data_IF_586178286629
#
_entry.id   IF_586178286629
#
_cell.length_a   1.000
_cell.length_b   1.000
_cell.length_c   1.000
_cell.angle_alpha   90.00
_cell.angle_beta   90.00
_cell.angle_gamma   90.00
#
_symmetry.space_group_name_H-M   'P 1'
#
loop_
_entity.id
_entity.type
_entity.pdbx_description
1 polymer ?
#
# COMPACT_ATOMS: atom_id res chain seq x y z
N UNK A 1 11.89 4.85 6.67
CA UNK A 1 10.98 6.67 7.30
C UNK A 1 10.12 6.26 5.89
N UNK A 2 8.89 7.75 6.17
CA UNK A 2 8.32 7.78 5.14
C UNK A 2 8.10 9.53 5.06
N UNK A 3 9.14 10.11 4.15
CA UNK A 3 9.40 11.50 4.11
C UNK A 3 8.82 12.30 2.50
N UNK A 4 8.71 11.80 1.92
CA UNK A 4 8.02 12.12 0.56
C UNK A 4 6.27 12.85 0.27
N UNK A 5 6.35 13.93 0.06
CA UNK A 5 5.78 14.46 0.06
C UNK A 5 4.57 14.43 -0.69
N UNK A 6 3.21 13.88 -0.73
CA UNK A 6 2.05 13.90 -1.32
C UNK A 6 2.37 14.55 -3.17
N UNK A 7 2.88 15.57 -3.52
CA UNK A 7 3.09 15.84 -4.69
C UNK A 7 4.29 15.51 -5.32
N UNK A 8 5.35 15.07 -4.31
CA UNK A 8 6.31 14.04 -5.04
C UNK A 8 6.12 12.85 -5.20
N UNK A 9 5.11 11.88 -5.01
CA UNK A 9 4.60 10.28 -5.07
C UNK A 9 4.55 9.88 -6.85
N UNK A 10 5.66 9.17 -7.16
CA UNK A 10 5.23 8.64 -8.24
C UNK A 10 3.49 7.98 -8.93
N UNK A 11 3.38 8.16 -10.20
CA UNK A 11 1.84 7.89 -10.45
C UNK A 11 1.43 6.45 -9.49
N UNK A 12 2.46 5.23 -9.21
CA UNK A 12 1.96 4.34 -8.86
C UNK A 12 2.11 3.89 -6.85
N UNK A 13 3.03 4.92 -6.54
CA UNK A 13 2.48 5.20 -5.08
C UNK A 13 1.57 6.01 -4.58
N UNK A 14 0.19 6.24 -5.50
CA UNK A 14 -0.99 7.19 -5.23
C UNK A 14 -1.76 5.97 -5.61
N UNK A 15 -1.62 4.95 -5.99
CA UNK A 15 -2.50 3.64 -5.69
C UNK A 15 -2.30 2.47 -5.13
N UNK A 16 -3.26 1.43 -4.62
CA UNK A 16 -3.36 0.36 -4.19
C UNK A 16 -2.15 -0.82 -4.45
N UNK A 17 -1.04 -1.65 -4.34
CA UNK A 17 -0.20 -1.77 -5.64
C UNK A 17 -0.04 -3.89 -4.53
N UNK A 18 0.45 -4.55 -5.27
CA UNK A 18 1.31 -5.76 -4.86
C UNK A 18 2.34 -6.02 -4.66
N UNK A 19 3.39 -6.54 -4.17
CA UNK A 19 5.22 -6.61 -3.95
C UNK A 19 5.54 -8.03 -5.20
N UNK A 20 5.12 -9.02 -5.06
CA UNK A 20 4.78 -10.47 -5.88
C UNK A 20 3.64 -10.95 -5.96
N UNK A 21 3.73 -11.68 -7.12
CA UNK A 21 2.57 -13.08 -7.39
C UNK A 21 3.11 -14.30 -7.16
N UNK A 22 4.03 -14.58 -6.55
CA UNK A 22 4.51 -15.83 -5.82
C UNK A 22 3.82 -16.35 -4.69
N UNK A 23 3.22 -17.55 -4.63
CA UNK A 23 2.86 -17.70 -3.84
C UNK A 23 3.26 -17.99 -2.27
N UNK A 24 4.60 -17.82 -2.45
CA UNK A 24 5.30 -17.84 -1.27
C UNK A 24 6.09 -16.85 -0.68
N UNK A 25 5.71 -15.50 -1.27
CA UNK A 25 6.33 -14.58 -1.21
C UNK A 25 5.43 -13.40 0.21
N UNK A 26 5.90 -13.34 1.26
CA UNK A 26 5.29 -12.47 2.76
C UNK A 26 6.13 -11.08 2.78
N UNK A 27 5.33 -10.07 2.70
CA UNK A 27 5.21 -8.73 3.43
C UNK A 27 5.18 -8.59 4.70
N UNK A 28 6.35 -8.48 5.33
CA UNK A 28 6.36 -8.37 6.85
C UNK A 28 6.25 -7.01 7.11
N UNK A 29 5.46 -6.45 7.91
CA UNK A 29 5.84 -4.64 8.71
C UNK A 29 5.46 -4.85 10.19
N UNK A 30 6.75 -3.91 10.38
CA UNK A 30 6.98 -3.77 12.16
C UNK A 30 6.69 -2.06 12.04
N UNK A 31 5.77 -2.00 12.69
CA UNK A 31 5.48 -0.45 13.05
C UNK A 31 6.31 0.05 14.56
N UNK A 32 7.23 0.78 14.38
CA UNK A 32 8.20 1.83 15.53
C UNK A 32 7.03 2.99 15.65
N UNK A 33 6.43 3.14 15.66
CA UNK A 33 5.17 4.71 15.69
C UNK A 33 3.89 4.27 15.77
N UNK A 34 3.35 4.86 16.20
CA UNK A 34 1.99 4.61 16.85
C UNK A 34 0.59 4.69 15.90
N UNK A 35 -0.59 4.77 16.07
CA UNK A 35 -1.39 4.91 14.96
C UNK A 35 -2.18 6.13 14.32
N UNK A 36 -1.42 7.10 14.99
CA UNK A 36 -1.84 8.46 14.14
C UNK A 36 -0.94 8.78 13.00
N UNK A 37 -0.19 7.98 12.88
CA UNK A 37 0.66 7.53 11.67
C UNK A 37 0.12 6.53 10.74
N UNK A 38 -0.86 6.28 11.09
CA UNK A 38 -2.06 5.51 10.02
C UNK A 38 -1.68 3.94 9.77
N UNK A 39 -1.17 3.15 8.61
CA UNK A 39 -1.59 1.69 9.17
C UNK A 39 -1.35 1.11 7.63
N UNK A 40 -1.75 0.08 7.47
CA UNK A 40 -1.37 -0.40 6.32
C UNK A 40 -3.55 -1.33 5.79
N UNK A 41 -3.88 -0.45 4.64
CA UNK A 41 -5.05 -0.81 4.03
C UNK A 41 -4.77 -1.91 3.18
N UNK A 42 -5.82 -2.82 2.84
CA UNK A 42 -6.14 -3.82 1.93
C UNK A 42 -7.14 -3.78 1.07
N UNK A 43 -7.11 -4.04 -0.38
CA UNK A 43 -7.98 -3.20 -1.42
C UNK A 43 -8.14 -4.30 -2.05
N UNK A 44 -9.24 -4.27 -3.00
CA UNK A 44 -10.27 -4.93 -4.26
C UNK A 44 -10.13 -3.92 -5.14
N UNK A 45 -9.52 -4.29 -6.20
CA UNK A 45 -9.96 -4.10 -7.65
C UNK A 45 -11.34 -4.11 -7.82
N UNK A 46 -11.98 -3.25 -8.29
CA UNK A 46 -13.49 -3.10 -8.65
C UNK A 46 -13.61 -3.72 -10.02
N UNK A 47 -12.94 -3.16 -11.29
CA UNK A 47 -13.37 -3.69 -12.54
C UNK A 47 -12.79 -5.31 -12.90
N UNK A 48 -11.85 -5.71 -11.98
CA UNK A 48 -11.11 -6.95 -12.55
C UNK A 48 -11.88 -7.92 -11.05
N UNK A 49 -12.39 -7.16 -9.89
CA UNK A 49 -12.99 -8.13 -8.88
C UNK A 49 -11.54 -8.60 -7.85
N UNK A 50 -10.71 -8.28 -8.43
CA UNK A 50 -9.16 -9.11 -7.72
C UNK A 50 -8.61 -8.46 -6.04
N UNK A 51 -8.13 -8.80 -5.55
CA UNK A 51 -7.58 -8.71 -4.10
C UNK A 51 -6.87 -9.13 -3.83
N UNK A 52 -6.36 -9.98 -4.54
CA UNK A 52 -4.92 -11.15 -4.95
C UNK A 52 -4.29 -10.97 -6.37
N UNK A 53 -3.33 -11.06 -6.47
CA UNK A 53 -2.75 -10.86 -8.24
C UNK A 53 -1.79 -11.76 -8.00
N UNK A 54 -2.15 -12.61 -8.23
CA UNK A 54 -1.23 -14.06 -8.88
C UNK A 54 -0.87 -14.10 -10.49
N UNK A 55 0.31 -14.86 -10.43
CA UNK A 55 1.40 -14.87 -11.06
C UNK A 55 0.24 -15.36 -13.01
N UNK A 56 -0.84 -16.00 -13.12
CA UNK A 56 -1.51 -16.32 -14.42
C UNK A 56 -2.33 -14.82 -14.47
N UNK A 57 -2.45 -13.99 -13.39
CA UNK A 57 -3.76 -12.76 -13.54
C UNK A 57 -2.73 -11.31 -13.65
N UNK A 58 -1.42 -11.17 -13.11
CA UNK A 58 -0.35 -10.25 -13.32
C UNK A 58 -0.40 -9.76 -14.85
N UNK A 59 -0.14 -10.32 -15.65
CA UNK A 59 -0.52 -9.46 -17.10
C UNK A 59 -1.61 -8.71 -17.03
N UNK A 60 -2.72 -9.19 -17.27
CA UNK A 60 -3.93 -8.23 -17.42
C UNK A 60 -3.85 -7.88 -16.26
N UNK A 61 -3.97 -8.05 -15.12
CA UNK A 61 -3.96 -6.59 -14.10
C UNK A 61 -3.13 -5.58 -14.30
N UNK A 62 -2.21 -5.57 -15.14
CA UNK A 62 -0.50 -4.54 -15.13
C UNK A 62 -1.59 -3.75 -16.50
N UNK A 63 -1.70 -4.23 -17.69
CA UNK A 63 -3.00 -3.91 -18.75
C UNK A 63 -4.38 -3.04 -18.23
N UNK A 64 -4.57 -3.33 -17.26
CA UNK A 64 -5.82 -2.74 -17.01
C UNK A 64 -5.75 -1.49 -15.84
N UNK A 65 -4.82 -1.72 -15.00
CA UNK A 65 -4.21 -0.75 -14.17
C UNK A 65 -3.70 0.14 -14.98
N UNK A 66 -2.63 0.24 -16.06
CA UNK A 66 -2.42 1.50 -16.54
C UNK A 66 -3.23 1.77 -18.16
N UNK A 67 -4.31 1.20 -18.43
CA UNK A 67 -5.25 2.03 -19.21
C UNK A 67 -5.75 2.81 -17.96
N UNK A 68 -6.35 2.58 -17.11
CA UNK A 68 -7.37 3.07 -15.63
C UNK A 68 -6.68 4.44 -15.78
N UNK A 69 -5.18 4.42 -15.66
CA UNK A 69 -4.21 5.77 -15.04
C UNK A 69 -4.09 6.68 -15.99
N UNK A 70 -4.06 6.39 -17.47
CA UNK A 70 -3.90 6.77 -18.35
C UNK A 70 -5.30 7.84 -19.25
N UNK A 71 -6.09 6.80 -18.31
CA UNK A 71 -7.70 7.52 -18.57
C UNK A 71 -8.03 8.43 -17.80
N UNK A 72 -7.48 8.33 -15.86
CA UNK A 72 -7.43 9.20 -14.67
C UNK A 72 -6.62 9.01 -14.10
N UNK A 73 -5.61 9.79 -14.25
CA UNK A 73 -4.53 10.07 -13.54
C UNK A 73 -4.98 9.81 -12.12
N UNK A 74 -4.28 9.29 -10.79
CA UNK A 74 -4.32 9.28 -9.61
C UNK A 74 -4.15 10.61 -9.22
N UNK A 75 -4.68 11.19 -8.21
CA UNK A 75 -4.07 12.43 -7.70
C UNK A 75 -3.12 12.36 -6.62
N UNK A 76 -2.43 13.14 -6.26
CA UNK A 76 -0.63 13.21 -5.98
C UNK A 76 -1.50 13.35 -4.49
N UNK A 77 -1.55 11.88 -3.00
CA UNK A 77 -2.34 11.59 -2.62
C UNK A 77 -1.59 10.45 -1.79
N UNK A 78 -0.93 9.96 -0.67
CA UNK A 78 -1.38 8.74 -0.19
C UNK A 78 -2.55 8.14 -0.37
N UNK A 79 -2.78 6.84 -0.65
CA UNK A 79 -4.45 5.79 -0.85
C UNK A 79 -4.75 5.62 -0.07
N UNK A 80 -6.19 5.93 0.35
CA UNK A 80 -6.35 5.36 1.95
C UNK A 80 -8.04 5.12 1.87
N UNK A 81 -8.10 5.12 1.37
CA UNK A 81 -9.90 5.07 1.17
C UNK A 81 -10.08 4.43 -0.68
N UNK A 82 -11.57 4.08 -0.09
CA UNK A 82 -12.21 3.73 -1.67
C UNK A 82 -12.34 4.63 -2.82
N UNK A 83 -12.30 4.47 -4.06
CA UNK A 83 -12.70 5.15 -4.64
C UNK A 83 -12.98 4.88 -6.38
N UNK A 84 -13.54 5.23 -7.49
CA UNK A 84 -14.38 4.74 -8.50
C UNK A 84 -13.69 3.37 -8.93
N UNK A 85 -12.28 2.91 -8.40
CA UNK A 85 -11.07 1.75 -9.31
C UNK A 85 -11.32 0.47 -7.98
N UNK A 86 -11.08 1.17 -6.85
CA UNK A 86 -10.64 0.27 -5.55
C UNK A 86 -11.61 0.09 -4.52
N UNK A 87 -12.06 -0.73 -3.88
CA UNK A 87 -13.04 -0.84 -3.04
C UNK A 87 -11.93 -1.36 -1.38
N UNK A 88 -11.84 -0.07 -0.77
CA UNK A 88 -11.41 -0.76 0.94
C UNK A 88 -12.14 -1.74 1.34
N UNK A 89 -10.80 -3.07 1.67
CA UNK A 89 -11.29 -3.97 2.48
C UNK A 89 -11.13 -4.32 3.85
N UNK A 90 -10.50 -3.44 4.30
CA UNK A 90 -9.90 -3.17 5.78
C UNK A 90 -8.60 -2.54 5.78
N UNK A 91 -8.47 -2.53 7.69
CA UNK A 91 -6.94 -1.61 7.74
C UNK A 91 -6.66 -2.18 9.16
N UNK A 92 -5.50 -2.61 8.98
CA UNK A 92 -4.55 -3.18 10.36
C UNK A 92 -3.84 -1.23 10.43
N UNK A 93 -4.24 -1.24 11.70
CA UNK A 93 -4.14 0.83 12.05
C UNK A 93 -2.28 0.20 12.69
N UNK A 94 -1.34 1.00 12.04
CA UNK A 94 -0.21 0.97 13.10
C UNK A 94 -0.05 1.05 14.32
N UNK A 95 0.58 0.57 15.39
CA UNK A 95 0.88 0.13 16.83
C UNK A 95 2.55 0.14 17.05
N UNK A 96 3.06 0.90 18.21
CA UNK A 96 4.03 0.41 18.39
C UNK A 96 4.30 -1.14 18.95
N UNK A 97 5.38 -1.30 18.17
CA UNK A 97 5.71 -3.07 18.21
C UNK A 97 4.78 -3.99 17.52
N UNK A 98 3.59 -3.39 16.89
CA UNK A 98 3.29 -4.37 16.25
C UNK A 98 3.80 -4.90 15.01
N UNK A 99 3.82 -6.10 14.77
CA UNK A 99 4.48 -6.47 13.49
C UNK A 99 3.25 -7.01 12.33
N UNK A 100 2.93 -7.17 11.77
CA UNK A 100 1.98 -7.02 10.76
C UNK A 100 2.37 -8.71 9.07
N UNK A 101 2.24 -8.98 9.25
CA UNK A 101 2.56 -10.01 7.40
C UNK A 101 1.29 -10.75 7.26
N UNK A 102 1.80 -10.59 5.69
CA UNK A 102 0.39 -10.76 4.75
C UNK A 102 1.39 -11.40 3.77
N UNK A 103 0.90 -11.88 2.74
CA UNK A 103 0.82 -12.37 1.23
C UNK A 103 1.16 -11.15 0.47
N UNK A 104 2.56 -10.70 -0.34
CA UNK A 104 3.06 -9.75 -1.10
C UNK A 104 1.96 -9.73 -2.59
N UNK A 105 0.84 -10.76 -2.86
CA UNK A 105 0.13 -10.96 -3.81
C UNK A 105 -1.33 -9.76 -3.56
N UNK A 106 -1.43 -9.42 -2.06
CA UNK A 106 -2.45 -8.31 -1.60
C UNK A 106 -2.77 -7.43 -2.54
N UNK A 107 -3.60 -6.85 -2.87
CA UNK A 107 -3.37 -5.29 -3.08
C UNK A 107 -3.27 -4.80 -2.04
N UNK A 108 -2.21 -3.56 -1.87
CA UNK A 108 -2.39 -3.17 -0.08
C UNK A 108 -1.50 -1.43 -0.78
N UNK A 109 -2.21 -0.80 0.75
CA UNK A 109 -1.06 0.64 0.29
C UNK A 109 -0.49 0.85 1.91
N UNK A 110 -0.17 1.85 2.17
CA UNK A 110 0.67 2.14 3.54
C UNK A 110 -0.17 3.46 3.84
N UNK A 111 -1.79 3.51 4.49
CA UNK A 111 -2.17 5.06 4.94
C UNK A 111 -0.60 5.59 5.58
N UNK A 112 -1.22 6.40 5.20
CA UNK A 112 -0.22 7.91 5.64
C UNK A 112 -0.58 8.83 6.42
N UNK A 113 -0.47 9.38 7.48
CA UNK A 113 -1.09 10.64 7.86
C UNK A 113 0.21 11.79 7.43
N UNK A 114 0.31 12.97 6.30
CA UNK A 114 1.09 13.83 5.95
C UNK A 114 1.67 14.67 6.96
N UNK A 115 0.71 15.12 7.61
CA UNK A 115 0.89 16.19 8.65
C UNK A 115 1.76 15.48 9.70
N UNK A 116 2.00 14.18 10.31
CA UNK A 116 2.64 14.09 11.14
C UNK A 116 3.84 12.56 10.45
N UNK A 117 3.56 12.04 9.82
CA UNK A 117 4.29 10.66 9.35
C UNK A 117 5.59 11.26 8.44
N UNK A 118 5.58 12.59 8.22
CA UNK A 118 6.53 12.87 7.10
C UNK A 118 7.58 13.99 7.70
N UNK A 119 8.20 13.21 8.72
CA UNK A 119 9.81 13.88 9.20
C UNK A 119 10.61 12.22 9.02
N UNK A 120 11.87 12.88 8.92
CA UNK A 120 13.24 11.99 8.95
C UNK A 120 13.39 11.78 10.39
N UNK A 121 13.23 12.38 11.44
CA UNK A 121 13.21 12.12 12.54
C UNK A 121 13.19 11.06 13.81
N UNK A 122 13.15 9.69 13.51
CA UNK A 122 12.82 8.53 13.89
C UNK A 122 12.03 8.29 15.30
N UNK A 123 11.53 9.69 15.92
CA UNK A 123 11.12 9.79 16.90
C UNK A 123 9.89 10.31 16.60
N UNK A 124 9.57 11.11 15.46
CA UNK A 124 8.64 11.67 15.24
C UNK A 124 7.91 11.32 14.53
N UNK A 125 8.29 10.47 13.26
CA UNK A 125 8.18 10.32 11.71
C UNK A 125 7.17 8.98 11.98
N UNK A 126 6.59 8.39 10.96
CA UNK A 126 6.17 7.14 10.37
C UNK A 126 7.03 5.82 10.38
N UNK A 127 8.24 5.55 11.28
CA UNK A 127 8.99 4.91 11.38
C UNK A 127 8.55 3.51 11.22
N UNK A 128 8.70 2.63 10.51
CA UNK A 128 8.62 0.94 9.86
C UNK A 128 9.68 0.30 9.24
N UNK A 129 9.66 -1.00 10.05
CA UNK A 129 10.78 -2.05 8.93
C UNK A 129 9.72 -2.80 8.15
N UNK A 130 10.04 -2.84 6.76
CA UNK A 130 9.78 -3.32 5.91
C UNK A 130 10.58 -4.70 6.13
N UNK A 131 10.56 -5.74 5.67
CA UNK A 131 11.16 -7.37 5.51
C UNK A 131 10.21 -8.18 4.62
N UNK A 132 10.81 -9.02 3.88
CA UNK A 132 10.45 -9.65 2.50
C UNK A 132 10.79 -11.05 2.79
N UNK A 133 10.09 -12.00 2.66
CA UNK A 133 10.28 -13.48 2.72
C UNK A 133 9.98 -14.35 1.85
N UNK A 134 10.60 -15.12 1.12
CA UNK A 134 10.23 -16.05 -0.09
C UNK A 134 10.89 -17.56 0.25
N UNK A 135 10.07 -18.40 0.14
CA UNK A 135 10.24 -19.68 0.60
C UNK A 135 9.94 -21.25 -0.44
#
# INVERSE_FOLDING_TARGET
MTTVAPEDLGPLQRVPHFDASTPHFMAVMLYLCDERHGGTAFYRHKASGLQQITADQRERYGDLIYAEMERSPAPPRYFSESDDCFELLGVLPARFNRLVAYRGSLLHSAIVNPALGLSSDPRQGRLTITTFYDF
#
